data_IF_429763354907
#
_entry.id   IF_429763354907
#
_cell.length_a   1.000
_cell.length_b   1.000
_cell.length_c   1.000
_cell.angle_alpha   90.00
_cell.angle_beta   90.00
_cell.angle_gamma   90.00
#
_symmetry.space_group_name_H-M   'P 1'
#
loop_
_entity.id
_entity.type
_entity.pdbx_description
1 polymer ?
#
# COMPACT_ATOMS: atom_id res chain seq x y z
N UNK A 1 -6.75 -5.09 23.79
CA UNK A 1 -5.84 -4.04 23.52
C UNK A 1 -6.01 -3.02 21.94
N UNK A 2 -5.57 -1.99 22.62
CA UNK A 2 -5.65 -1.09 21.76
C UNK A 2 -4.46 -0.99 20.44
N UNK A 3 -4.86 -0.81 19.31
CA UNK A 3 -3.62 -0.91 18.40
C UNK A 3 -3.87 0.42 17.36
N UNK A 4 -3.10 1.02 16.56
CA UNK A 4 -3.56 2.25 15.83
C UNK A 4 -2.97 1.81 14.43
N UNK A 5 -3.83 2.74 13.24
CA UNK A 5 -3.64 1.88 11.73
C UNK A 5 -3.77 3.43 11.24
N UNK A 6 -3.49 3.70 9.59
CA UNK A 6 -3.63 4.71 9.08
C UNK A 6 -3.80 4.37 7.46
N UNK A 7 -4.05 4.81 6.81
CA UNK A 7 -3.72 4.76 5.40
C UNK A 7 -2.73 5.37 5.09
N UNK A 8 -1.70 4.92 4.08
CA UNK A 8 -0.03 5.34 4.04
C UNK A 8 0.08 5.75 2.88
N UNK A 9 0.07 4.54 1.97
CA UNK A 9 0.44 4.41 0.50
C UNK A 9 -0.50 4.29 -0.71
N UNK A 10 -0.53 4.91 -1.96
CA UNK A 10 -1.08 5.07 -2.46
C UNK A 10 -0.06 3.75 -3.37
N UNK A 11 -0.84 2.67 -4.55
CA UNK A 11 0.28 2.06 -5.03
C UNK A 11 -0.27 1.95 -6.63
N UNK A 12 0.57 2.14 -7.03
CA UNK A 12 0.25 1.51 -8.97
C UNK A 12 0.62 0.29 -9.27
N UNK A 13 -0.13 -0.91 -9.56
CA UNK A 13 -0.02 -1.80 -9.56
C UNK A 13 0.04 -2.06 -11.26
N UNK A 14 1.71 -2.88 -11.80
CA UNK A 14 1.81 -2.73 -13.03
C UNK A 14 2.79 -4.01 -13.13
N UNK A 15 1.99 -5.25 -14.29
CA UNK A 15 2.77 -6.17 -14.21
C UNK A 15 3.85 -5.62 -15.13
N UNK A 16 4.77 -7.10 -15.75
CA UNK A 16 5.89 -6.78 -16.28
C UNK A 16 6.17 -5.86 -17.42
N UNK A 17 5.67 -5.97 -18.65
CA UNK A 17 5.37 -5.70 -19.85
C UNK A 17 4.72 -4.49 -19.93
N UNK A 18 4.21 -3.58 -18.81
CA UNK A 18 4.05 -2.43 -18.19
C UNK A 18 4.29 -2.18 -17.24
N UNK A 19 5.44 -2.08 -16.79
CA UNK A 19 6.24 -1.58 -15.46
C UNK A 19 6.88 -0.10 -15.84
N UNK A 20 7.56 -0.79 -16.75
CA UNK A 20 8.76 0.75 -17.11
C UNK A 20 7.62 1.61 -17.55
N UNK A 21 6.99 1.58 -18.60
CA UNK A 21 6.35 2.74 -19.50
C UNK A 21 5.53 3.24 -18.06
N UNK A 22 4.38 2.27 -17.50
CA UNK A 22 3.38 3.05 -16.69
C UNK A 22 4.58 3.98 -15.28
N UNK A 23 5.47 3.19 -15.18
CA UNK A 23 6.59 4.29 -14.25
C UNK A 23 7.28 5.39 -14.53
N UNK A 24 7.53 5.47 -15.99
CA UNK A 24 7.73 6.45 -16.84
C UNK A 24 6.99 7.54 -16.64
N UNK A 25 5.67 6.90 -16.93
CA UNK A 25 4.69 8.26 -17.22
C UNK A 25 4.41 8.99 -15.87
N UNK A 26 4.05 8.23 -14.71
CA UNK A 26 3.52 8.82 -13.52
C UNK A 26 5.02 9.40 -13.11
N UNK A 27 6.40 9.11 -13.12
CA UNK A 27 7.15 10.34 -12.91
C UNK A 27 6.85 11.41 -13.86
N UNK A 28 6.71 11.46 -15.01
CA UNK A 28 6.30 12.65 -15.58
C UNK A 28 5.58 13.13 -15.61
N UNK A 29 4.48 12.88 -15.18
CA UNK A 29 2.74 13.03 -14.46
C UNK A 29 3.14 13.84 -13.19
N UNK A 30 3.49 13.36 -12.26
CA UNK A 30 3.89 13.66 -11.27
C UNK A 30 5.16 14.98 -10.60
N UNK A 31 6.28 15.05 -11.55
CA UNK A 31 6.84 15.81 -11.72
C UNK A 31 8.24 15.20 -10.85
N UNK A 32 8.09 13.72 -9.52
CA UNK A 32 8.79 13.32 -9.25
C UNK A 32 9.66 12.82 -10.04
N UNK A 33 11.34 12.18 -9.52
CA UNK A 33 11.68 11.22 -10.39
C UNK A 33 11.57 10.24 -9.54
N UNK A 34 11.88 8.34 -10.41
CA UNK A 34 11.69 7.11 -9.47
C UNK A 34 12.59 7.00 -8.70
N UNK A 35 12.31 6.30 -7.53
CA UNK A 35 13.13 6.10 -6.81
C UNK A 35 13.39 5.06 -6.01
N UNK A 36 14.51 3.99 -6.23
CA UNK A 36 14.04 2.69 -5.17
C UNK A 36 13.82 2.91 -4.31
N UNK A 37 12.67 1.53 -3.66
CA UNK A 37 12.49 1.41 -2.59
C UNK A 37 12.66 0.20 -2.72
N UNK A 38 13.20 -0.22 -1.36
CA UNK A 38 14.08 -1.66 -0.92
C UNK A 38 15.17 -1.87 -1.75
N UNK A 39 15.53 -3.03 -1.69
CA UNK A 39 17.03 -3.94 -1.74
C UNK A 39 16.43 -4.50 -3.89
N UNK A 40 15.46 -4.60 -4.45
CA UNK A 40 15.02 -5.56 -5.37
C UNK A 40 14.03 -4.15 -6.44
N UNK A 41 13.64 -4.83 -7.49
CA UNK A 41 13.26 -3.52 -7.74
C UNK A 41 11.35 -4.20 -8.29
N UNK A 42 10.79 -4.30 -7.40
CA UNK A 42 9.46 -4.63 -7.12
C UNK A 42 8.86 -3.27 -6.72
N UNK A 43 9.57 -2.61 -6.11
CA UNK A 43 8.93 -1.72 -6.10
C UNK A 43 9.82 -0.33 -5.83
N UNK A 44 9.02 0.59 -6.36
CA UNK A 44 9.64 2.21 -6.56
C UNK A 44 9.21 3.08 -5.82
N UNK A 45 9.42 4.17 -5.29
CA UNK A 45 8.75 5.53 -4.76
C UNK A 45 8.38 6.82 -6.04
N UNK A 46 8.08 7.42 -5.70
CA UNK A 46 7.19 8.44 -6.57
C UNK A 46 7.29 9.75 -5.53
N UNK A 47 7.73 9.68 -4.45
CA UNK A 47 7.51 10.45 -3.35
C UNK A 47 6.07 11.03 -2.95
N UNK A 48 6.14 12.13 -1.94
CA UNK A 48 5.15 12.09 -1.82
C UNK A 48 3.95 13.24 -2.20
N UNK A 49 2.58 12.63 -2.49
CA UNK A 49 1.15 13.39 -2.93
C UNK A 49 0.92 14.65 -2.00
N UNK A 50 1.06 13.93 -0.88
CA UNK A 50 0.12 15.07 -0.04
C UNK A 50 1.01 14.77 1.56
N UNK A 51 0.63 15.45 2.53
CA UNK A 51 1.59 15.52 3.92
C UNK A 51 1.52 14.16 4.49
N UNK A 52 2.20 13.18 4.70
CA UNK A 52 2.34 12.11 5.51
C UNK A 52 2.02 10.42 4.49
N UNK A 53 1.32 11.32 2.71
CA UNK A 53 0.79 9.98 2.16
C UNK A 53 1.94 10.04 1.16
N UNK A 54 2.12 8.54 0.63
CA UNK A 54 3.42 8.44 -0.37
C UNK A 54 2.54 7.47 -1.57
N UNK A 55 3.43 8.19 -2.77
CA UNK A 55 2.93 7.11 -4.34
C UNK A 55 3.54 6.27 -4.77
N UNK A 56 3.38 4.78 -4.52
CA UNK A 56 4.66 4.19 -4.94
C UNK A 56 4.13 3.14 -6.37
N UNK A 57 4.54 3.00 -7.04
CA UNK A 57 4.74 1.94 -8.37
C UNK A 57 5.47 0.40 -7.63
N UNK A 58 4.41 -0.72 -7.51
CA UNK A 58 4.55 -1.99 -7.73
C UNK A 58 5.04 -2.74 -9.01
N UNK A 59 5.74 -3.47 -9.09
CA UNK A 59 6.38 -4.48 -9.78
C UNK A 59 5.11 -6.03 -9.66
N UNK A 60 4.21 -5.96 -10.33
CA UNK A 60 3.31 -7.22 -10.26
C UNK A 60 3.64 -8.62 -11.11
N UNK A 61 3.18 -9.71 -10.76
CA UNK A 61 3.34 -10.80 -11.54
C UNK A 61 2.55 -10.94 -13.02
N UNK A 62 2.71 -11.49 -13.95
CA UNK A 62 2.33 -11.76 -15.36
C UNK A 62 0.97 -12.29 -15.08
N UNK A 63 0.04 -11.09 -15.77
CA UNK A 63 -1.25 -11.73 -15.71
C UNK A 63 -2.20 -10.69 -14.85
N UNK A 64 -1.41 -9.82 -13.87
CA UNK A 64 -2.17 -9.19 -12.98
C UNK A 64 -2.90 -7.81 -13.93
N UNK A 65 -3.99 -7.53 -13.86
CA UNK A 65 -4.24 -6.54 -14.67
C UNK A 65 -3.37 -4.81 -14.14
N UNK A 66 -3.36 -3.75 -14.77
CA UNK A 66 -3.11 -3.07 -14.04
C UNK A 66 -4.19 -2.33 -13.29
N UNK A 67 -3.38 -2.06 -11.79
CA UNK A 67 -4.75 -1.28 -10.90
C UNK A 67 -4.01 -0.60 -10.01
N UNK A 68 -5.02 0.52 -8.83
CA UNK A 68 -4.68 0.50 -7.87
C UNK A 68 -5.13 0.30 -6.89
N UNK A 69 -4.23 0.41 -6.00
CA UNK A 69 -4.10 -0.36 -4.27
C UNK A 69 -3.90 0.67 -3.22
N UNK A 70 -4.24 0.41 -2.10
CA UNK A 70 -4.11 1.37 -0.64
C UNK A 70 -3.04 0.13 0.18
N UNK A 71 -2.19 0.79 1.02
CA UNK A 71 -1.80 0.27 2.04
C UNK A 71 -2.08 0.96 2.94
N UNK A 72 -2.77 0.10 4.15
CA UNK A 72 -3.12 0.70 5.55
C UNK A 72 -1.61 0.25 6.38
N UNK A 73 -1.11 1.08 6.92
CA UNK A 73 -0.20 0.55 7.90
C UNK A 73 -0.37 0.44 9.45
N UNK A 74 -0.06 -0.33 10.44
CA UNK A 74 -0.34 -0.69 11.71
C UNK A 74 0.62 -1.32 11.94
N UNK A 75 0.39 -0.85 13.91
CA UNK A 75 1.59 -1.33 14.79
C UNK A 75 1.07 -3.00 15.49
N UNK A 76 -0.31 -3.27 14.53
CA UNK A 76 -0.91 -4.59 14.80
C UNK A 76 -1.57 -5.21 13.96
N UNK A 77 -0.75 -6.01 12.93
CA UNK A 77 -1.37 -6.59 11.75
C UNK A 77 -2.50 -7.35 12.14
N UNK A 78 -2.30 -8.11 12.89
CA UNK A 78 -3.93 -9.13 13.54
C UNK A 78 -4.91 -8.38 13.85
N UNK A 79 -4.28 -7.00 14.65
CA UNK A 79 -5.80 -6.80 14.80
C UNK A 79 -6.84 -5.67 14.22
N UNK A 80 -5.63 -5.04 13.34
CA UNK A 80 -6.24 -3.96 12.28
C UNK A 80 -7.06 -4.96 10.99
N UNK A 81 -6.93 -6.25 11.08
CA UNK A 81 -7.19 -7.38 10.06
C UNK A 81 -8.26 -7.31 10.77
N UNK A 82 -8.60 -8.31 12.03
CA UNK A 82 -9.95 -8.35 12.39
C UNK A 82 -10.69 -7.68 12.57
N UNK A 83 -10.16 -5.56 12.70
CA UNK A 83 -10.85 -4.75 13.02
C UNK A 83 -12.19 -4.62 11.22
N UNK A 84 -11.41 -4.67 10.64
CA UNK A 84 -11.84 -4.60 9.30
C UNK A 84 -12.47 -5.86 8.76
N UNK A 85 -12.46 -6.62 9.30
CA UNK A 85 -12.84 -8.18 8.97
C UNK A 85 -14.34 -7.81 9.47
N UNK A 86 -14.54 -6.71 10.50
CA UNK A 86 -15.69 -6.37 11.56
C UNK A 86 -16.76 -5.34 11.00
N UNK A 87 -15.90 -4.88 9.73
CA UNK A 87 -16.26 -3.43 8.45
C UNK A 87 -16.89 -4.45 7.32
N UNK A 88 -16.57 -5.39 7.57
CA UNK A 88 -17.08 -5.99 6.44
C UNK A 88 -15.87 -6.48 5.04
N UNK A 89 -14.31 -6.41 5.43
CA UNK A 89 -13.71 -6.98 4.84
C UNK A 89 -13.30 -8.35 4.49
N UNK A 90 -12.55 -8.57 3.18
CA UNK A 90 -12.39 -9.99 3.58
C UNK A 90 -11.09 -10.21 3.42
N UNK A 91 -10.54 -11.18 3.80
CA UNK A 91 -9.14 -12.01 3.79
C UNK A 91 -8.95 -12.30 2.20
N UNK A 92 -7.67 -11.89 1.62
CA UNK A 92 -7.47 -12.22 0.54
C UNK A 92 -6.79 -13.72 0.49
N UNK A 93 -5.11 -12.96 1.37
CA UNK A 93 -3.87 -14.00 0.82
C UNK A 93 -2.93 -13.62 2.47
N UNK A 94 -2.56 -14.49 3.02
CA UNK A 94 -1.23 -14.06 3.95
C UNK A 94 -0.19 -13.73 2.84
N UNK A 95 0.32 -12.87 3.40
CA UNK A 95 2.03 -12.44 2.41
C UNK A 95 3.12 -12.63 2.82
N UNK A 96 2.98 -13.01 4.04
CA UNK A 96 3.96 -13.41 4.92
C UNK A 96 4.38 -12.44 5.97
N UNK A 97 3.55 -11.66 6.48
CA UNK A 97 3.91 -10.60 7.44
C UNK A 97 3.10 -9.77 7.05
N UNK A 98 1.86 -9.30 5.93
CA UNK A 98 0.78 -8.44 5.35
C UNK A 98 -0.41 -9.33 4.93
N UNK A 99 -1.51 -8.23 4.78
CA UNK A 99 -2.59 -8.94 4.54
C UNK A 99 -2.80 -8.54 2.92
N UNK A 100 -3.18 -8.99 2.18
CA UNK A 100 -3.92 -8.73 0.97
C UNK A 100 -5.90 -8.99 1.32
N UNK A 101 -6.29 -8.07 0.98
CA UNK A 101 -7.54 -7.80 1.47
C UNK A 101 -8.43 -7.29 0.89
N UNK A 102 -9.76 -7.57 0.55
CA UNK A 102 -10.72 -7.00 -0.32
C UNK A 102 -11.69 -6.19 0.30
N UNK A 103 -12.31 -4.71 0.02
CA UNK A 103 -13.57 -4.11 1.00
C UNK A 103 -14.94 -5.08 0.85
N UNK A 104 -15.82 -4.68 1.27
CA UNK A 104 -16.53 -4.96 0.86
C UNK A 104 -17.32 -4.64 -0.62
N UNK A 105 -16.69 -3.61 -1.27
CA UNK A 105 -17.20 -3.68 -2.75
C UNK A 105 -16.23 -4.42 -3.27
N UNK A 106 -15.68 -5.31 -3.31
CA UNK A 106 -14.57 -5.70 -4.20
C UNK A 106 -13.04 -4.86 -4.22
N UNK A 107 -13.28 -4.15 -3.61
CA UNK A 107 -11.93 -2.94 -3.98
C UNK A 107 -10.68 -4.00 -3.19
N UNK A 108 -9.18 -4.49 -3.59
CA UNK A 108 -8.35 -4.73 -2.88
C UNK A 108 -7.08 -3.59 -1.93
N UNK A 109 -6.79 -3.81 -1.27
CA UNK A 109 -6.01 -3.56 -0.51
C UNK A 109 -4.95 -4.17 0.50
N UNK A 110 -3.75 -3.95 1.05
CA UNK A 110 -2.98 -4.34 1.94
C UNK A 110 -3.34 -3.73 3.33
N UNK A 111 -3.12 -4.40 4.26
CA UNK A 111 -2.54 -4.66 5.64
C UNK A 111 -1.59 -4.76 5.84
N UNK A 112 -0.23 -3.88 6.22
CA UNK A 112 1.27 -3.72 6.29
C UNK A 112 1.54 -3.13 7.74
N UNK A 113 2.47 -3.79 7.94
CA UNK A 113 3.58 -3.13 8.99
C UNK A 113 3.90 -1.61 9.29
N UNK A 114 4.23 -0.94 9.96
CA UNK A 114 4.62 0.44 9.81
C UNK A 114 5.79 0.59 9.13
N UNK A 115 5.56 1.36 7.96
CA UNK A 115 6.22 1.66 7.04
C UNK A 115 6.96 3.15 6.97
N UNK A 116 5.83 4.00 7.62
CA UNK A 116 6.65 5.41 7.54
C UNK A 116 7.06 6.38 8.71
N UNK A 117 7.29 5.63 9.78
CA UNK A 117 7.72 6.13 10.95
C UNK A 117 7.09 7.57 12.02
N UNK A 118 7.92 8.14 11.30
CA UNK A 118 7.33 9.43 12.33
C UNK A 118 6.07 9.63 11.41
N UNK A 119 5.82 9.97 10.03
CA UNK A 119 4.93 10.17 9.57
C UNK A 119 3.50 9.25 9.94
N UNK A 120 4.09 8.15 10.52
CA UNK A 120 2.65 6.77 11.21
C UNK A 120 2.55 7.65 12.79
N UNK A 121 3.12 7.87 13.46
CA UNK A 121 3.12 8.80 14.76
C UNK A 121 2.30 9.79 14.45
N UNK A 122 2.21 10.71 13.95
CA UNK A 122 1.52 12.11 13.58
C UNK A 122 0.28 11.49 12.84
N UNK A 123 0.16 11.01 12.34
CA UNK A 123 -1.22 10.24 11.47
C UNK A 123 -2.28 9.63 11.67
N UNK A 124 -1.56 8.51 12.35
CA UNK A 124 -2.25 7.56 13.11
C UNK A 124 -3.23 7.45 14.01
N UNK A 125 -4.10 6.68 13.63
CA UNK A 125 -5.60 6.57 14.56
C UNK A 125 -6.12 5.53 15.22
N UNK A 126 -5.85 5.62 17.16
CA UNK A 126 -5.75 4.59 17.76
C UNK A 126 -7.57 4.33 18.01
N UNK A 127 -7.22 2.60 17.25
CA UNK A 127 -8.37 1.84 17.79
C UNK A 127 -8.66 0.92 19.20
N UNK A 128 -9.71 0.99 19.76
CA UNK A 128 -10.04 0.09 21.84
C UNK A 128 -10.17 -0.93 21.40
#
# INVERSE_FOLDING_TARGET
MPHRSRLAILLIDLPPHLHDRGQQFWSGATGHPVEPDGIDDHWSSLGSFADGFHLEVQRTGEGTPPRWHVDIETDDVHAEVTRLEALGAVRMADMGGFWQMKDPAGLLFCVVGIQTGEEFERHATTWP
#
